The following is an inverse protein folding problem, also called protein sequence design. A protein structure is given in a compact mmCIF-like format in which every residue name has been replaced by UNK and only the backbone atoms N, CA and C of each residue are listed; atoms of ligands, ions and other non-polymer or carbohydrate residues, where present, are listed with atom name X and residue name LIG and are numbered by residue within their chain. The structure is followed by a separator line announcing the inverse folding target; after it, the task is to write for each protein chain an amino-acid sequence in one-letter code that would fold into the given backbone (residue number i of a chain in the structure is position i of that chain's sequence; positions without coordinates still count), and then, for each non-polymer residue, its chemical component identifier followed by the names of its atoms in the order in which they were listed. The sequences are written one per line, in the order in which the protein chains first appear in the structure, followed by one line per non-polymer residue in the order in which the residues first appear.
data_IF_026557375874
#
_entry.id   IF_026557375874
#
_cell.length_a   1.000
_cell.length_b   1.000
_cell.length_c   1.000
_cell.angle_alpha   90.00
_cell.angle_beta   90.00
_cell.angle_gamma   90.00
#
_symmetry.space_group_name_H-M   'P 1'
#
loop_
_entity.id
_entity.type
_entity.pdbx_description
1 polymer ?
#
# COMPACT_ATOMS: atom_id res chain seq x y z
N UNK A 1 8.22 2.29 -9.35
CA UNK A 1 7.27 2.19 -10.47
C UNK A 1 6.94 1.28 -11.18
N UNK A 2 6.25 0.30 -11.28
CA UNK A 2 5.81 -0.74 -12.31
C UNK A 2 5.66 -0.47 -13.67
N UNK A 3 6.57 -0.37 -14.81
CA UNK A 3 5.65 0.57 -15.69
C UNK A 3 5.08 -0.49 -16.69
N UNK A 4 3.73 -0.30 -16.47
CA UNK A 4 2.60 -1.34 -17.24
C UNK A 4 2.52 -0.43 -18.52
N UNK A 5 3.74 -0.96 -19.92
CA UNK A 5 3.56 -0.68 -20.93
C UNK A 5 2.54 -1.58 -21.18
N UNK A 6 1.43 -1.47 -22.12
CA UNK A 6 0.68 -1.94 -22.89
C UNK A 6 1.46 -2.80 -23.75
N UNK A 7 1.42 -4.34 -23.76
CA UNK A 7 2.10 -5.40 -24.53
C UNK A 7 1.29 -5.40 -25.62
N UNK A 8 1.49 -5.12 -26.81
CA UNK A 8 0.56 -6.01 -28.19
C UNK A 8 0.78 -7.40 -28.31
N UNK A 9 -0.13 -8.26 -28.47
CA UNK A 9 -0.14 -9.76 -28.58
C UNK A 9 0.26 -9.90 -30.27
N UNK A 10 1.18 -10.32 -30.37
CA UNK A 10 1.79 -10.40 -31.69
C UNK A 10 0.93 -11.92 -32.17
N UNK A 11 -0.45 -11.90 -32.92
CA UNK A 11 -0.52 -13.21 -33.97
C UNK A 11 -2.50 -13.27 -32.82
N UNK A 12 -2.39 -12.11 -32.18
CA UNK A 12 -3.81 -12.36 -31.35
C UNK A 12 -4.86 -11.88 -32.47
N UNK A 13 -5.82 -12.30 -33.22
CA UNK A 13 -6.56 -12.07 -34.07
C UNK A 13 -6.42 -12.21 -35.40
N UNK A 14 -5.09 -12.38 -35.89
CA UNK A 14 -5.26 -12.68 -37.66
C UNK A 14 -6.18 -13.55 -37.97
N UNK A 15 -7.44 -13.23 -38.86
CA UNK A 15 -8.59 -13.35 -39.39
C UNK A 15 -9.70 -13.67 -38.80
N UNK A 16 -10.02 -13.54 -37.27
CA UNK A 16 -11.31 -13.60 -36.64
C UNK A 16 -11.95 -12.20 -36.65
N UNK A 17 -13.04 -12.60 -36.74
CA UNK A 17 -14.13 -11.36 -36.88
C UNK A 17 -14.40 -10.32 -35.60
N UNK A 18 -13.09 -11.10 -35.01
CA UNK A 18 -13.30 -10.30 -33.22
C UNK A 18 -12.75 -8.81 -33.66
N UNK A 19 -13.90 -8.16 -33.64
CA UNK A 19 -14.11 -6.41 -33.74
C UNK A 19 -12.23 -6.35 -32.62
N UNK A 20 -11.64 -5.71 -33.26
CA UNK A 20 -9.99 -5.75 -32.89
C UNK A 20 -10.08 -5.24 -31.79
N UNK A 21 -10.78 -4.95 -30.78
CA UNK A 21 -11.05 -4.68 -29.45
C UNK A 21 -10.37 -5.13 -28.53
N UNK A 22 -9.14 -6.39 -28.82
CA UNK A 22 -7.60 -6.49 -27.66
C UNK A 22 -6.67 -6.59 -28.69
N UNK A 23 -6.62 -6.05 -29.52
CA UNK A 23 -4.45 -5.94 -29.69
C UNK A 23 -4.09 -5.97 -28.47
N UNK A 24 -4.29 -5.38 -27.33
CA UNK A 24 -3.55 -5.27 -26.23
C UNK A 24 -3.69 -6.07 -25.23
N UNK A 25 -2.99 -6.45 -24.03
CA UNK A 25 -3.86 -6.94 -23.15
C UNK A 25 -2.96 -6.36 -22.16
N UNK A 26 -3.35 -6.63 -20.31
CA UNK A 26 -2.99 -6.03 -19.40
C UNK A 26 -2.56 -7.09 -18.25
N UNK A 27 -1.34 -7.39 -17.67
CA UNK A 27 -0.96 -8.20 -16.76
C UNK A 27 -1.05 -7.78 -15.16
N UNK A 28 -2.07 -7.93 -14.39
CA UNK A 28 -1.41 -7.20 -13.09
C UNK A 28 -0.64 -8.20 -12.26
N UNK A 29 0.69 -7.59 -12.47
CA UNK A 29 1.63 -7.81 -11.92
C UNK A 29 1.96 -8.42 -10.29
N UNK A 30 1.00 -6.83 -9.63
CA UNK A 30 0.56 -6.71 -8.78
C UNK A 30 0.82 -7.14 -7.05
N UNK A 31 -0.38 -8.51 -7.59
CA UNK A 31 -0.80 -9.65 -6.72
C UNK A 31 -1.81 -9.27 -5.17
N UNK A 32 -1.06 -9.05 -4.22
CA UNK A 32 -2.08 -8.67 -3.08
C UNK A 32 -1.04 -7.14 -2.68
N UNK A 33 -0.15 -7.06 -3.65
CA UNK A 33 0.74 -5.49 -3.41
C UNK A 33 0.38 -4.11 -3.84
N UNK A 34 -0.72 -3.86 -4.49
CA UNK A 34 -1.29 -3.06 -4.54
C UNK A 34 -1.37 -1.48 -3.96
N UNK A 35 -0.94 -0.72 -4.72
CA UNK A 35 -0.46 0.47 -4.09
C UNK A 35 0.55 0.56 -3.03
N UNK A 36 -0.27 1.42 -1.90
CA UNK A 36 0.73 1.47 -0.70
C UNK A 36 1.31 -0.01 0.11
N UNK A 37 0.32 -0.81 -0.31
CA UNK A 37 1.21 -2.03 -0.09
C UNK A 37 2.22 -2.52 -0.07
N UNK A 38 2.38 -2.25 -1.77
CA UNK A 38 3.84 -2.15 -2.14
C UNK A 38 4.92 -1.57 -1.63
N UNK A 39 4.69 -0.80 -1.48
CA UNK A 39 5.90 0.64 -1.09
C UNK A 39 6.14 0.71 0.78
N UNK A 40 4.99 0.45 1.42
CA UNK A 40 5.01 0.17 3.12
C UNK A 40 5.88 -1.30 3.14
N UNK A 41 4.91 -2.16 2.81
CA UNK A 41 6.07 -3.89 2.50
C UNK A 41 7.40 -3.47 2.23
N UNK A 42 7.88 -2.95 1.02
CA UNK A 42 9.42 -2.85 0.88
C UNK A 42 10.07 -2.12 2.05
N UNK A 43 9.39 -0.83 2.59
CA UNK A 43 10.13 -0.69 3.60
C UNK A 43 10.33 -1.16 4.80
N UNK A 44 9.02 -2.41 4.87
CA UNK A 44 9.19 -3.31 6.16
C UNK A 44 10.62 -3.98 6.31
N UNK A 45 10.59 -4.76 4.87
CA UNK A 45 11.59 -5.44 4.44
C UNK A 45 12.52 -5.73 5.19
N UNK A 46 13.34 -4.48 5.21
CA UNK A 46 14.57 -3.71 5.98
C UNK A 46 14.29 -3.84 7.40
N UNK A 47 12.96 -3.58 8.30
CA UNK A 47 13.29 -4.11 9.54
C UNK A 47 12.64 -5.27 9.50
N UNK A 48 12.00 -6.22 8.78
CA UNK A 48 11.53 -7.68 8.97
C UNK A 48 12.97 -8.60 8.74
N UNK A 49 14.02 -8.04 7.95
CA UNK A 49 14.97 -8.64 7.30
C UNK A 49 14.58 -9.77 6.43
N UNK A 50 13.38 -9.84 5.58
CA UNK A 50 13.19 -11.07 4.76
C UNK A 50 12.89 -10.86 3.81
N UNK A 51 12.87 -9.21 3.17
CA UNK A 51 12.88 -8.86 2.21
C UNK A 51 14.01 -8.47 1.49
N UNK A 52 13.94 -7.99 0.14
CA UNK A 52 14.62 -7.74 -0.89
C UNK A 52 15.26 -5.82 -0.93
N UNK A 53 15.09 -5.58 -0.20
CA UNK A 53 14.62 -3.92 0.54
C UNK A 53 16.46 -3.61 -0.39
N UNK A 54 17.11 -3.92 -0.14
CA UNK A 54 18.58 -3.31 -0.45
C UNK A 54 19.15 -3.72 -1.64
N UNK A 55 17.67 -4.69 -2.58
CA UNK A 55 17.78 -4.75 -4.01
C UNK A 55 17.83 -3.52 -4.93
N UNK A 56 18.01 -3.65 -6.42
CA UNK A 56 17.66 -2.43 -7.26
C UNK A 56 16.40 -2.44 -7.90
N UNK A 57 16.04 -3.73 -7.61
CA UNK A 57 14.47 -4.30 -7.79
C UNK A 57 13.34 -3.32 -7.75
N UNK A 58 12.90 -2.80 -9.04
CA UNK A 58 11.27 -2.10 -8.17
C UNK A 58 12.31 -0.29 -8.18
N UNK A 59 14.15 -0.02 -8.02
CA UNK A 59 14.35 1.03 -7.47
C UNK A 59 14.04 2.64 -8.94
N UNK A 60 13.64 3.37 -8.63
CA UNK A 60 13.73 4.50 -9.94
C UNK A 60 14.97 5.07 -10.25
N UNK A 61 16.00 5.06 -9.41
CA UNK A 61 17.57 5.44 -9.50
C UNK A 61 18.29 4.71 -9.95
N UNK A 62 17.89 3.41 -10.01
CA UNK A 62 18.73 2.52 -10.21
C UNK A 62 19.62 2.14 -9.69
N UNK A 63 19.45 2.24 -7.73
CA UNK A 63 20.63 2.53 -7.02
C UNK A 63 19.79 0.77 -5.97
N UNK A 64 20.16 0.54 -4.62
CA UNK A 64 19.35 0.41 -4.08
C UNK A 64 18.22 0.95 -3.59
N UNK A 65 16.64 0.17 -3.50
CA UNK A 65 15.44 0.82 -3.74
C UNK A 65 15.68 1.51 -1.79
N UNK A 66 15.21 2.68 -2.10
CA UNK A 66 14.68 3.64 -0.65
C UNK A 66 13.44 4.36 -0.76
N UNK A 67 12.63 4.20 0.37
CA UNK A 67 11.17 4.71 0.40
C UNK A 67 11.12 6.07 0.14
N UNK A 68 12.29 7.19 0.40
CA UNK A 68 12.26 8.57 0.07
C UNK A 68 11.92 9.01 -1.28
N UNK A 69 13.22 7.84 -2.34
CA UNK A 69 13.42 8.37 -3.38
C UNK A 69 12.47 7.37 -4.47
N UNK A 70 11.32 6.49 -3.83
CA UNK A 70 10.28 6.40 -4.45
C UNK A 70 9.19 7.00 -4.07
N UNK A 71 8.59 7.66 -2.76
CA UNK A 71 7.45 7.96 -2.44
C UNK A 71 7.15 9.24 -2.26
N UNK A 72 7.00 9.79 -3.65
CA UNK A 72 6.81 11.51 -3.29
C UNK A 72 5.71 11.94 -2.58
N UNK A 73 4.49 11.12 -2.00
CA UNK A 73 3.83 11.19 -1.10
C UNK A 73 3.12 9.98 -0.38
N UNK A 74 3.31 9.65 0.65
CA UNK A 74 2.67 8.03 1.24
C UNK A 74 1.44 8.44 1.05
N UNK A 75 0.67 7.09 1.06
CA UNK A 75 -1.13 6.62 1.33
C UNK A 75 -1.29 7.67 2.41
N UNK A 76 -2.81 8.62 2.05
CA UNK A 76 -3.35 9.51 2.92
C UNK A 76 -2.81 11.07 3.16
N UNK A 77 -1.54 11.17 2.61
CA UNK A 77 -1.20 12.40 1.91
C UNK A 77 -2.30 13.30 1.85
N UNK A 78 -1.99 14.48 1.99
CA UNK A 78 -3.23 15.97 1.80
C UNK A 78 -2.52 16.81 2.78
N UNK A 79 -3.21 18.00 1.64
CA UNK A 79 -2.88 19.65 1.92
C UNK A 79 -4.65 19.94 2.83
N UNK A 80 -3.93 20.79 3.58
CA UNK A 80 -5.18 21.54 4.70
C UNK A 80 -4.69 22.93 4.95
N UNK A 81 -6.11 23.68 5.24
CA UNK A 81 -5.29 25.10 5.14
C UNK A 81 -5.60 25.76 6.94
N UNK A 82 -5.51 24.21 7.29
CA UNK A 82 -5.06 24.34 8.88
C UNK A 82 -4.45 23.17 9.54
N UNK A 83 -4.47 23.10 10.46
CA UNK A 83 -3.15 21.63 11.59
C UNK A 83 -4.10 21.02 12.41
N UNK A 84 -3.86 19.91 12.50
CA UNK A 84 -4.40 19.31 13.35
C UNK A 84 -3.48 18.51 14.29
N UNK A 85 -3.96 18.03 15.53
CA UNK A 85 -3.46 16.65 16.37
C UNK A 85 -4.43 15.54 16.48
N UNK A 86 -3.69 14.54 16.43
CA UNK A 86 -4.56 13.34 16.36
C UNK A 86 -4.15 12.54 17.91
N UNK A 87 -4.69 12.44 18.80
CA UNK A 87 -4.76 11.24 19.77
C UNK A 87 -5.55 10.30 19.69
N UNK A 88 -4.58 9.18 20.16
CA UNK A 88 -5.38 7.48 20.36
C UNK A 88 -5.68 7.75 22.08
N UNK A 89 -7.40 7.78 22.65
CA UNK A 89 -7.69 7.83 23.44
C UNK A 89 -8.18 6.69 24.07
N UNK A 90 -8.58 5.54 22.91
CA UNK A 90 -8.50 3.89 23.66
C UNK A 90 -8.46 3.46 22.37
N UNK A 91 -7.73 1.92 22.56
CA UNK A 91 -8.04 0.52 21.81
C UNK A 91 -8.50 -0.39 22.21
N UNK A 92 -9.04 -0.77 21.98
CA UNK A 92 -9.70 -2.13 22.55
C UNK A 92 -9.80 -3.23 21.03
N UNK A 93 -9.48 -4.30 21.65
CA UNK A 93 -9.35 -5.37 20.75
C UNK A 93 -9.65 -7.01 21.56
N UNK A 94 -10.90 -7.29 20.81
CA UNK A 94 -12.16 -7.73 21.36
C UNK A 94 -11.55 -9.36 20.26
N UNK A 95 -10.71 -10.28 20.31
CA UNK A 95 -10.81 -11.41 20.17
C UNK A 95 -11.78 -12.07 19.93
N UNK A 96 -12.70 -12.19 20.29
CA UNK A 96 -13.82 -13.68 20.92
C UNK A 96 -14.70 -12.68 20.02
N UNK A 97 -15.42 -11.43 19.57
CA UNK A 97 -16.21 -11.04 18.84
C UNK A 97 -15.60 -10.17 17.29
N UNK A 98 -14.34 -10.55 17.31
CA UNK A 98 -13.72 -10.01 16.02
C UNK A 98 -13.45 -8.95 15.51
N UNK A 99 -13.38 -7.78 16.95
CA UNK A 99 -14.04 -6.85 16.83
C UNK A 99 -12.62 -5.61 17.01
N UNK A 100 -12.10 -4.71 16.60
CA UNK A 100 -11.30 -3.89 17.07
C UNK A 100 -11.90 -2.52 17.03
N UNK A 101 -12.15 -1.70 18.07
CA UNK A 101 -12.48 -0.54 18.82
C UNK A 101 -11.11 0.50 19.06
N UNK A 102 -11.22 1.72 18.05
CA UNK A 102 -10.38 2.98 18.03
C UNK A 102 -11.13 3.98 19.10
N UNK A 103 -10.99 4.72 19.64
CA UNK A 103 -11.12 6.38 20.14
C UNK A 103 -10.41 7.15 19.55
N UNK A 104 -10.16 8.11 18.91
CA UNK A 104 -9.36 9.09 18.45
C UNK A 104 -9.75 10.56 18.20
N UNK A 105 -9.24 11.03 19.69
CA UNK A 105 -9.53 12.52 19.73
C UNK A 105 -9.13 13.62 18.53
N UNK A 106 -9.61 14.39 17.46
CA UNK A 106 -9.09 14.92 16.11
C UNK A 106 -9.36 16.47 16.94
N UNK A 107 -8.08 17.06 17.38
CA UNK A 107 -8.15 18.50 16.78
C UNK A 107 -7.64 19.46 16.11
N UNK A 108 -8.49 20.05 16.06
CA UNK A 108 -8.16 21.59 14.88
C UNK A 108 -7.22 22.17 16.18
N UNK A 109 -5.98 22.37 15.51
CA UNK A 109 -5.23 23.72 16.26
C UNK A 109 -4.70 24.65 15.41
N UNK A 110 -5.12 25.18 14.08
CA UNK A 110 -5.12 26.36 13.32
C UNK A 110 -6.04 26.90 13.61
N UNK A 111 -6.57 28.20 12.88
CA UNK A 111 -7.20 28.94 12.85
C UNK A 111 -8.76 29.14 12.08
N UNK A 112 -8.57 27.91 11.20
CA UNK A 112 -9.42 27.85 10.08
C UNK A 112 -10.39 26.98 10.25
N UNK A 113 -11.38 26.78 9.58
CA UNK A 113 -12.23 25.39 9.85
C UNK A 113 -11.66 24.18 8.50
N UNK A 114 -11.58 22.89 9.26
CA UNK A 114 -11.32 21.81 8.49
C UNK A 114 -11.70 20.39 8.39
N UNK A 115 -10.88 19.63 8.07
CA UNK A 115 -11.11 18.24 8.21
C UNK A 115 -10.16 16.99 7.70
N UNK A 116 -10.05 16.52 8.77
CA UNK A 116 -8.77 15.63 9.13
C UNK A 116 -8.95 14.06 9.01
N UNK A 117 -8.18 13.20 8.73
CA UNK A 117 -8.48 11.48 8.40
C UNK A 117 -7.86 10.93 9.16
N UNK A 118 -8.34 10.44 9.92
CA UNK A 118 -8.09 9.27 10.90
C UNK A 118 -8.29 7.64 10.07
N UNK A 119 -6.92 7.17 9.88
CA UNK A 119 -6.87 5.62 9.14
C UNK A 119 -6.43 4.64 10.42
N UNK A 120 -6.78 3.64 10.35
CA UNK A 120 -6.51 2.65 11.27
C UNK A 120 -5.52 0.91 10.73
N UNK A 121 -4.91 0.90 11.02
CA UNK A 121 -4.00 -0.48 9.95
C UNK A 121 -3.54 -1.28 11.17
N UNK A 122 -3.87 -2.35 10.09
CA UNK A 122 -3.38 -3.64 10.72
C UNK A 122 -2.00 -4.02 10.30
N UNK A 123 -0.92 -4.69 11.00
CA UNK A 123 0.05 -5.25 10.19
C UNK A 123 0.21 -6.71 11.15
N UNK A 124 0.23 -7.44 9.76
CA UNK A 124 0.34 -8.81 10.20
C UNK A 124 1.85 -9.39 10.72
N UNK A 125 2.41 -10.34 11.90
CA UNK A 125 3.27 -10.83 11.67
C UNK A 125 3.65 -11.29 10.76
N UNK A 126 4.72 -11.47 10.07
CA UNK A 126 5.87 -12.15 9.34
C UNK A 126 6.53 -13.69 10.48
N UNK A 127 5.66 -14.59 10.01
CA UNK A 127 6.38 -15.78 10.68
C UNK A 127 6.90 -16.50 10.39
N UNK A 128 8.28 -17.28 11.07
CA UNK A 128 8.59 -18.67 10.04
C UNK A 128 7.88 -19.70 9.20
N UNK A 129 6.84 -19.91 9.32
CA UNK A 129 6.12 -20.77 8.69
C UNK A 129 5.66 -19.80 7.42
N UNK A 130 5.15 -18.44 7.24
CA UNK A 130 5.41 -17.77 6.08
C UNK A 130 6.55 -17.87 5.15
N UNK A 131 7.38 -17.93 6.37
CA UNK A 131 9.28 -17.95 5.41
C UNK A 131 9.33 -18.72 4.58
N UNK A 132 9.03 -20.07 5.50
CA UNK A 132 9.39 -21.71 5.01
C UNK A 132 8.33 -22.02 3.49
N UNK A 133 6.99 -21.64 3.64
CA UNK A 133 6.05 -21.88 2.98
C UNK A 133 5.68 -20.80 1.50
N UNK A 134 6.76 -19.38 1.89
CA UNK A 134 6.44 -18.72 0.83
C UNK A 134 5.14 -17.74 0.69
N UNK A 135 4.89 -17.87 1.99
CA UNK A 135 3.56 -17.33 2.29
C UNK A 135 3.87 -15.03 1.92
N UNK A 136 3.05 -14.99 1.28
CA UNK A 136 3.01 -13.32 0.80
C UNK A 136 2.18 -12.76 1.77
N UNK A 137 2.40 -11.72 2.58
CA UNK A 137 1.88 -11.07 3.00
C UNK A 137 2.24 -9.69 3.26
N UNK A 138 1.26 -8.37 2.90
CA UNK A 138 1.45 -7.07 2.91
C UNK A 138 1.75 -6.67 4.70
N UNK A 139 2.73 -5.65 4.61
CA UNK A 139 3.57 -4.95 5.95
C UNK A 139 2.33 -4.50 6.71
N UNK A 140 1.41 -4.00 5.35
CA UNK A 140 0.38 -2.65 6.12
C UNK A 140 -0.82 -2.99 5.71
N UNK A 141 -1.67 -3.52 5.98
CA UNK A 141 -3.45 -3.15 5.43
C UNK A 141 -4.48 -1.90 6.19
N UNK A 142 -4.89 -1.20 5.69
CA UNK A 142 -5.70 -0.51 6.01
C UNK A 142 -7.33 -0.98 6.36
N UNK A 143 -7.62 -1.07 7.41
CA UNK A 143 -8.50 -1.93 8.01
C UNK A 143 -9.87 -0.83 8.00
N UNK A 144 -9.90 0.41 8.37
CA UNK A 144 -11.21 1.79 8.52
C UNK A 144 -10.57 2.80 8.11
N UNK A 145 -11.41 3.89 8.26
CA UNK A 145 -11.03 5.01 8.27
C UNK A 145 -12.21 6.20 8.44
N UNK A 146 -11.72 7.17 9.43
CA UNK A 146 -12.79 8.66 9.57
C UNK A 146 -12.38 9.72 9.08
N UNK A 147 -13.37 10.77 8.82
CA UNK A 147 -12.96 12.40 8.84
C UNK A 147 -13.86 12.60 9.30
#
# INVERSE_FOLDING_TARGET
MWNFTPTTYEGYVEGGDVSAKAKSYMIYQEGIYVGYKYYETRYFDTVMGQGNAASTVGSSTGSAWNYDDEVTYPFGYGLSYTTFEQTLDNLNVDLENETVTANVTVKNTGSVAGKDVVQLYVSLPYTDYDKEHGVEKAAVQLLDYGK
#
